data_IF_790951889979
#
_entry.id   IF_790951889979
#
_cell.length_a   1.000
_cell.length_b   1.000
_cell.length_c   1.000
_cell.angle_alpha   90.00
_cell.angle_beta   90.00
_cell.angle_gamma   90.00
#
_symmetry.space_group_name_H-M   'P 1'
#
loop_
_entity.id
_entity.type
_entity.pdbx_description
1 polymer ?
#
# COMPACT_ATOMS: atom_id res chain seq x y z
N UNK A 1 34.10 35.08 45.84
CA UNK A 1 32.85 35.41 45.16
C UNK A 1 33.26 35.17 43.03
N UNK A 2 33.66 34.59 42.85
CA UNK A 2 34.23 34.30 41.43
C UNK A 2 33.10 33.90 40.17
N UNK A 3 31.82 35.42 39.84
CA UNK A 3 31.31 34.76 39.00
C UNK A 3 32.29 34.58 37.53
N UNK A 4 32.10 33.28 36.90
CA UNK A 4 32.73 32.87 35.42
C UNK A 4 30.74 33.53 35.20
N UNK A 5 31.23 34.25 34.21
CA UNK A 5 30.74 34.33 32.44
C UNK A 5 30.91 33.99 31.60
N UNK A 6 30.11 32.85 31.60
CA UNK A 6 30.03 31.84 30.24
C UNK A 6 29.64 32.93 29.09
N UNK A 7 30.33 33.24 28.06
CA UNK A 7 30.28 34.16 26.89
C UNK A 7 29.69 33.09 25.75
N UNK A 8 28.55 32.56 25.40
CA UNK A 8 27.77 31.98 24.82
C UNK A 8 28.01 32.83 23.60
N UNK A 9 28.97 32.28 22.50
CA UNK A 9 28.82 32.82 21.13
C UNK A 9 27.76 32.45 20.47
N UNK A 10 27.14 33.71 19.69
CA UNK A 10 26.48 33.97 19.14
C UNK A 10 26.33 32.86 17.75
N UNK A 11 24.61 32.28 16.89
CA UNK A 11 25.26 31.29 16.02
C UNK A 11 25.83 31.97 14.89
N UNK A 12 25.56 33.48 14.72
CA UNK A 12 26.37 34.03 13.71
C UNK A 12 28.03 34.05 13.60
N UNK A 13 28.25 33.85 14.85
CA UNK A 13 29.39 34.28 15.02
C UNK A 13 30.57 32.55 14.40
N UNK A 14 29.72 31.65 14.10
CA UNK A 14 29.89 30.03 14.23
C UNK A 14 29.74 30.49 12.65
N UNK A 15 29.15 30.54 11.97
CA UNK A 15 28.92 30.17 10.74
C UNK A 15 30.43 31.32 9.59
N UNK A 16 31.26 30.60 8.67
CA UNK A 16 31.70 31.00 7.80
C UNK A 16 30.61 31.59 7.04
N UNK A 17 31.00 32.83 6.19
CA UNK A 17 30.15 34.34 5.55
C UNK A 17 30.42 33.09 4.19
N UNK A 18 28.71 33.31 3.88
CA UNK A 18 28.37 32.39 3.01
C UNK A 18 28.05 32.89 1.81
N UNK A 19 28.52 34.29 1.80
CA UNK A 19 27.86 35.39 0.67
C UNK A 19 28.51 35.19 -0.86
N UNK A 20 29.49 34.32 -0.82
CA UNK A 20 30.25 33.74 -1.96
C UNK A 20 30.02 32.47 -2.84
N UNK A 21 29.16 31.42 -1.63
CA UNK A 21 28.75 30.12 -2.57
C UNK A 21 27.98 30.39 -3.67
N UNK A 22 28.26 29.23 -4.32
CA UNK A 22 27.21 28.77 -5.53
C UNK A 22 26.57 27.80 -4.89
N UNK A 23 25.08 27.15 -5.98
CA UNK A 23 24.21 26.65 -5.60
C UNK A 23 24.94 25.55 -5.61
N UNK A 24 26.47 24.97 -6.22
CA UNK A 24 26.67 23.91 -6.12
C UNK A 24 27.74 23.70 -4.89
N UNK A 25 28.03 24.89 -4.07
CA UNK A 25 29.11 24.64 -2.88
C UNK A 25 27.80 24.29 -1.53
N UNK A 26 26.80 24.35 -1.67
CA UNK A 26 25.74 23.72 -0.46
C UNK A 26 25.82 22.64 -1.05
N UNK A 27 25.69 22.43 -2.30
CA UNK A 27 26.14 20.50 -2.25
C UNK A 27 27.41 19.83 -1.84
N UNK A 28 27.99 20.11 -2.13
CA UNK A 28 29.51 19.58 -1.03
C UNK A 28 29.06 20.09 0.39
N UNK A 29 28.24 20.80 1.14
CA UNK A 29 28.35 20.35 2.82
C UNK A 29 27.24 19.15 3.02
N UNK A 30 26.28 19.18 2.69
CA UNK A 30 25.67 18.21 2.77
C UNK A 30 25.58 16.86 2.04
N UNK A 31 27.41 16.47 1.95
CA UNK A 31 27.47 14.93 1.32
C UNK A 31 28.17 14.50 2.42
N UNK A 32 27.42 13.32 2.75
CA UNK A 32 28.23 12.17 3.67
C UNK A 32 29.49 11.15 3.44
N UNK A 33 30.41 11.71 3.07
CA UNK A 33 31.79 11.64 3.19
C UNK A 33 31.96 9.79 3.34
N UNK A 34 31.67 8.46 2.25
CA UNK A 34 32.13 7.70 2.97
C UNK A 34 33.76 6.98 2.81
N UNK A 35 34.34 6.20 3.61
CA UNK A 35 35.84 5.74 3.57
C UNK A 35 36.01 4.39 2.63
N UNK A 36 34.90 3.98 2.35
CA UNK A 36 34.63 2.75 1.00
C UNK A 36 33.98 3.71 0.25
N UNK A 37 34.00 3.03 -1.09
CA UNK A 37 33.11 3.35 -1.97
C UNK A 37 32.19 1.92 -2.18
N UNK A 38 32.53 0.86 -1.79
CA UNK A 38 31.57 -0.19 -1.02
C UNK A 38 30.51 -0.16 -0.25
N UNK A 39 30.72 0.31 0.77
CA UNK A 39 30.05 0.96 1.57
C UNK A 39 29.40 1.79 0.90
N UNK A 40 29.52 3.51 0.13
CA UNK A 40 28.84 4.43 -0.20
C UNK A 40 27.53 3.55 -1.51
N UNK A 41 28.26 2.62 -2.06
CA UNK A 41 27.19 1.67 -3.30
C UNK A 41 26.54 0.80 -2.63
N UNK A 42 26.78 0.25 -1.62
CA UNK A 42 25.40 -0.43 -0.79
C UNK A 42 24.32 0.66 0.74
N UNK A 43 24.63 1.82 0.98
CA UNK A 43 23.78 2.69 1.24
C UNK A 43 23.11 3.21 0.36
N UNK A 44 23.37 3.78 -1.24
CA UNK A 44 22.63 4.59 -2.20
C UNK A 44 22.03 3.10 -2.95
N UNK A 45 21.84 2.39 -2.59
CA UNK A 45 20.64 0.83 -2.77
C UNK A 45 19.74 0.58 -2.17
N UNK A 46 20.38 0.86 -0.65
CA UNK A 46 19.22 0.76 0.27
C UNK A 46 18.50 2.25 0.74
N UNK A 47 18.91 3.41 -0.10
CA UNK A 47 18.17 4.72 -0.24
C UNK A 47 17.39 4.94 -1.37
N UNK A 48 17.47 4.05 -2.37
CA UNK A 48 16.00 4.28 -3.34
C UNK A 48 15.14 3.59 -3.11
N UNK A 49 14.48 2.92 -1.54
CA UNK A 49 14.16 2.18 -1.35
C UNK A 49 13.03 3.63 -0.88
N UNK A 50 11.34 3.56 -0.80
CA UNK A 50 10.63 4.67 -0.35
C UNK A 50 10.72 4.89 0.92
N UNK A 51 10.64 5.80 1.73
CA UNK A 51 10.50 6.27 2.79
C UNK A 51 12.10 5.98 3.11
N UNK A 52 13.42 5.31 2.55
CA UNK A 52 14.41 5.54 3.29
C UNK A 52 15.38 6.29 2.43
N UNK A 53 15.61 7.15 4.04
CA UNK A 53 16.53 8.32 3.70
C UNK A 53 18.45 7.63 3.62
N UNK A 54 19.24 8.58 3.32
CA UNK A 54 20.85 8.21 3.49
C UNK A 54 21.37 7.55 4.99
N UNK A 55 20.62 8.67 5.97
CA UNK A 55 21.44 8.19 7.42
C UNK A 55 20.63 6.39 7.82
N UNK A 56 19.53 6.50 7.25
CA UNK A 56 18.61 5.23 7.70
C UNK A 56 19.18 4.53 7.23
N UNK A 57 19.40 4.16 5.46
CA UNK A 57 20.64 3.65 4.68
C UNK A 57 21.63 2.67 5.33
N UNK A 58 22.48 4.05 6.15
CA UNK A 58 23.62 4.30 6.32
C UNK A 58 23.85 2.89 7.72
N UNK A 59 22.67 2.93 8.36
CA UNK A 59 22.38 2.06 9.95
C UNK A 59 21.80 1.16 9.36
N UNK A 60 21.37 0.60 8.54
CA UNK A 60 20.69 -0.71 7.80
C UNK A 60 21.93 -1.30 7.13
N UNK A 61 22.98 -1.12 6.33
CA UNK A 61 24.35 -1.41 5.98
C UNK A 61 25.01 -1.60 6.97
N UNK A 62 25.16 -0.56 7.98
CA UNK A 62 26.03 -1.18 8.88
C UNK A 62 26.03 -1.91 10.02
N UNK A 63 24.75 -2.63 10.08
CA UNK A 63 23.87 -3.28 10.47
C UNK A 63 24.28 -4.93 9.89
N UNK A 64 24.00 -4.85 8.47
CA UNK A 64 24.02 -6.04 7.87
C UNK A 64 26.32 -6.36 8.15
N UNK A 65 26.99 -5.54 7.91
CA UNK A 65 28.53 -5.48 8.32
C UNK A 65 28.98 -6.03 9.02
N UNK A 66 28.28 -6.25 10.24
CA UNK A 66 28.21 -6.78 11.90
C UNK A 66 27.84 -8.48 11.37
N UNK A 67 26.47 -8.56 10.78
CA UNK A 67 26.46 -9.76 10.60
C UNK A 67 27.28 -11.14 9.84
N UNK A 68 27.41 -12.58 10.41
CA UNK A 68 27.83 -13.28 8.62
C UNK A 68 27.46 -12.97 7.79
N UNK A 69 28.62 -13.48 6.55
CA UNK A 69 28.90 -13.33 5.05
C UNK A 69 27.68 -14.23 4.95
N UNK A 70 27.27 -15.44 5.37
CA UNK A 70 26.11 -16.71 4.68
C UNK A 70 25.00 -15.63 5.26
N UNK A 71 24.56 -14.78 6.32
CA UNK A 71 23.20 -14.20 6.60
C UNK A 71 22.93 -12.96 5.69
N UNK A 72 24.49 -12.52 5.14
CA UNK A 72 24.09 -11.28 3.61
C UNK A 72 23.53 -11.84 2.69
N UNK A 73 24.34 -12.89 2.45
CA UNK A 73 23.84 -13.68 1.47
C UNK A 73 22.79 -14.01 1.32
N UNK A 74 22.30 -14.88 2.27
CA UNK A 74 20.83 -15.52 2.33
C UNK A 74 19.93 -14.42 2.12
N UNK A 75 20.24 -13.45 2.96
CA UNK A 75 19.11 -12.13 2.89
C UNK A 75 19.07 -11.49 1.38
N UNK A 76 20.44 -11.24 0.74
CA UNK A 76 20.27 -10.96 -0.78
C UNK A 76 19.79 -11.69 -1.85
N UNK A 77 20.11 -13.34 -1.69
CA UNK A 77 19.46 -14.49 -2.58
C UNK A 77 18.08 -14.33 -2.45
N UNK A 78 17.58 -14.25 -1.21
CA UNK A 78 16.14 -14.56 -0.82
C UNK A 78 15.54 -12.85 -1.54
N UNK A 79 15.75 -11.88 -1.72
CA UNK A 79 15.41 -11.10 -1.86
C UNK A 79 15.11 -10.59 -3.83
N UNK A 80 16.56 -11.34 -4.07
CA UNK A 80 16.30 -11.85 -5.71
C UNK A 80 15.47 -12.76 -5.94
N UNK A 81 15.72 -13.45 -5.46
CA UNK A 81 14.73 -15.03 -5.94
C UNK A 81 12.82 -14.34 -5.72
N UNK A 82 12.65 -13.85 -4.58
CA UNK A 82 11.45 -12.99 -4.54
C UNK A 82 10.80 -12.64 -5.77
N UNK A 83 11.95 -11.61 -6.63
CA UNK A 83 11.91 -10.47 -7.35
C UNK A 83 11.64 -11.42 -8.97
N UNK A 84 12.38 -12.62 -8.86
CA UNK A 84 12.25 -13.15 -10.08
C UNK A 84 11.25 -14.72 -10.74
N UNK A 85 10.83 -14.75 -8.80
CA UNK A 85 9.79 -16.14 -9.21
C UNK A 85 8.79 -15.74 -8.83
N UNK A 86 8.26 -14.23 -7.98
CA UNK A 86 7.52 -14.37 -7.66
C UNK A 86 6.28 -13.96 -9.14
N UNK A 87 5.04 -14.55 -9.38
CA UNK A 87 4.07 -14.59 -10.27
C UNK A 87 3.19 -13.61 -9.96
N UNK A 88 1.68 -13.27 -11.00
CA UNK A 88 0.89 -13.09 -10.94
C UNK A 88 -0.36 -14.18 -10.78
N UNK A 89 -1.22 -14.57 -10.45
CA UNK A 89 -2.23 -15.38 -10.82
C UNK A 89 -3.12 -15.08 -11.60
N UNK A 90 -3.02 -15.96 -12.59
CA UNK A 90 -3.77 -16.11 -13.63
C UNK A 90 -5.47 -16.05 -13.58
N UNK A 91 -5.77 -15.53 -12.76
CA UNK A 91 -7.13 -15.73 -12.04
C UNK A 91 -7.63 -14.67 -11.44
N UNK A 92 -6.73 -14.37 -10.54
CA UNK A 92 -7.14 -13.00 -9.20
C UNK A 92 -6.04 -11.84 -9.77
N UNK A 93 -5.16 -11.80 -10.17
CA UNK A 93 -4.12 -10.90 -10.14
C UNK A 93 -3.43 -10.90 -8.63
N UNK A 94 -3.75 -11.39 -7.57
CA UNK A 94 -2.70 -11.48 -6.91
C UNK A 94 -1.49 -12.18 -6.86
N UNK A 95 -0.47 -11.64 -6.08
CA UNK A 95 0.39 -11.98 -5.92
C UNK A 95 0.70 -13.98 -5.56
N UNK A 96 1.70 -14.58 -6.15
CA UNK A 96 1.45 -16.41 -5.83
C UNK A 96 2.56 -16.59 -6.56
N UNK A 97 3.11 -17.55 -5.83
CA UNK A 97 4.38 -18.58 -6.50
C UNK A 97 4.40 -19.77 -7.22
N UNK A 98 2.76 -19.85 -7.77
CA UNK A 98 2.32 -20.41 -8.60
C UNK A 98 1.36 -19.86 -9.52
N UNK A 99 0.67 -20.34 -10.75
CA UNK A 99 -0.16 -20.45 -12.17
C UNK A 99 -1.22 -19.43 -11.02
N UNK A 100 -1.67 -20.48 -10.02
CA UNK A 100 -3.10 -20.21 -9.08
C UNK A 100 -2.77 -20.17 -8.39
N UNK A 101 -2.77 -19.10 -7.22
CA UNK A 101 -2.82 -18.84 -5.56
C UNK A 101 -3.45 -20.03 -4.95
N UNK A 102 -3.16 -19.49 -3.75
CA UNK A 102 -3.49 -20.32 -2.79
C UNK A 102 -5.35 -20.44 -2.41
N UNK A 103 -5.36 -18.99 -2.76
CA UNK A 103 -6.68 -18.64 -2.31
C UNK A 103 -7.22 -18.71 -3.75
N UNK A 104 -7.41 -18.77 -4.75
CA UNK A 104 -8.41 -19.26 -5.65
C UNK A 104 -8.05 -20.82 -5.72
N UNK A 105 -7.31 -21.47 -5.33
CA UNK A 105 -7.00 -22.89 -5.50
C UNK A 105 -7.93 -23.78 -4.41
N UNK A 106 -7.78 -22.86 -3.30
CA UNK A 106 -9.03 -23.65 -1.91
C UNK A 106 -10.69 -23.84 -2.41
N UNK A 107 -10.12 -25.43 -2.67
CA UNK A 107 -12.18 -25.52 -3.22
C UNK A 107 -13.15 -25.55 -1.71
N UNK A 108 -12.11 -25.15 -0.75
CA UNK A 108 -13.08 -24.58 0.48
C UNK A 108 -13.68 -23.87 0.93
N UNK A 109 -13.23 -22.65 -0.39
CA UNK A 109 -14.11 -21.52 -0.74
C UNK A 109 -15.04 -21.18 -1.27
N UNK A 110 -15.95 -19.81 -1.23
CA UNK A 110 -16.85 -19.92 -2.12
C UNK A 110 -16.60 -19.06 -3.25
N UNK A 111 -16.19 -19.69 -4.31
CA UNK A 111 -15.71 -19.60 -5.78
C UNK A 111 -16.83 -18.88 -6.39
N UNK A 112 -17.84 -18.69 -6.19
CA UNK A 112 -19.17 -17.54 -7.02
C UNK A 112 -19.56 -16.41 -6.37
N UNK A 113 -18.70 -16.26 -4.78
CA UNK A 113 -18.06 -14.68 -4.40
C UNK A 113 -16.98 -14.11 -4.64
N UNK A 114 -17.06 -12.79 -5.34
CA UNK A 114 -15.64 -12.22 -5.48
C UNK A 114 -15.70 -10.95 -4.38
N UNK A 115 -14.19 -11.00 -4.08
CA UNK A 115 -14.29 -9.39 -3.64
C UNK A 115 -13.16 -8.56 -4.82
N UNK A 116 -13.46 -7.76 -5.07
CA UNK A 116 -12.63 -6.92 -6.10
C UNK A 116 -12.25 -5.70 -4.64
N UNK A 117 -10.75 -5.47 -5.25
CA UNK A 117 -9.76 -5.02 -4.43
C UNK A 117 -8.97 -3.87 -5.15
N UNK A 118 -8.33 -2.73 -5.04
CA UNK A 118 -7.36 -2.05 -5.55
C UNK A 118 -6.40 -2.31 -5.33
N UNK A 119 -5.89 -3.15 -4.74
CA UNK A 119 -4.30 -4.22 -4.36
C UNK A 119 -3.90 -4.95 -3.55
N UNK A 120 -3.12 -5.50 -3.82
CA UNK A 120 -2.32 -6.89 -2.86
C UNK A 120 -2.56 -6.59 -1.12
N UNK A 121 -2.18 -5.29 -0.70
CA UNK A 121 -2.16 -5.04 0.60
C UNK A 121 -3.66 -4.83 0.91
N UNK A 122 -4.77 -5.19 0.50
CA UNK A 122 -6.06 -4.96 0.50
C UNK A 122 -6.65 -6.14 0.77
N UNK A 123 -5.69 -7.27 -0.08
CA UNK A 123 -6.34 -9.03 0.17
C UNK A 123 -5.57 -8.84 1.31
N UNK A 124 -4.53 -8.75 1.54
CA UNK A 124 -3.73 -9.56 2.89
C UNK A 124 -4.85 -8.45 4.09
N UNK A 125 -4.91 -7.15 3.88
CA UNK A 125 -5.99 -6.94 5.07
C UNK A 125 -7.16 -7.66 5.55
N UNK A 126 -7.98 -7.76 4.02
CA UNK A 126 -9.16 -8.46 4.31
C UNK A 126 -8.99 -10.30 4.93
N UNK A 127 -7.77 -10.76 4.27
CA UNK A 127 -7.75 -12.10 4.92
C UNK A 127 -7.20 -12.70 6.17
N UNK A 128 -6.76 -10.89 7.14
CA UNK A 128 -6.08 -11.18 8.29
C UNK A 128 -7.26 -11.13 9.28
N UNK A 129 -8.66 -10.35 9.13
CA UNK A 129 -9.95 -10.38 9.47
C UNK A 129 -10.42 -11.97 9.61
N UNK A 130 -10.27 -13.01 8.84
CA UNK A 130 -10.57 -14.41 8.51
C UNK A 130 -11.94 -14.24 8.77
N UNK A 131 -12.72 -13.00 8.13
CA UNK A 131 -14.33 -13.21 7.70
C UNK A 131 -14.74 -13.07 6.56
N UNK A 132 -13.80 -13.07 5.31
CA UNK A 132 -13.91 -13.42 4.11
C UNK A 132 -13.89 -14.45 3.64
N UNK A 133 -14.88 -15.35 3.12
CA UNK A 133 -14.38 -16.93 2.70
C UNK A 133 -14.93 -17.10 1.06
N UNK A 134 -15.08 -15.66 0.38
CA UNK A 134 -14.86 -15.96 -1.02
C UNK A 134 -13.48 -15.80 -1.64
N UNK A 135 -13.13 -15.35 -3.00
CA UNK A 135 -12.43 -14.92 -4.22
C UNK A 135 -11.88 -13.70 -4.07
N UNK A 136 -10.42 -13.34 -4.26
CA UNK A 136 -10.58 -11.99 -4.76
C UNK A 136 -10.37 -11.67 -6.27
N UNK A 137 -10.40 -10.48 -6.84
CA UNK A 137 -9.92 -9.92 -7.56
C UNK A 137 -9.05 -8.27 -7.80
N UNK A 138 -7.81 -8.74 -7.73
CA UNK A 138 -6.89 -7.53 -7.76
C UNK A 138 -7.29 -6.45 -9.14
N UNK A 139 -7.58 -5.09 -8.57
CA UNK A 139 -7.71 -4.21 -10.13
C UNK A 139 -6.64 -3.87 -11.04
N UNK A 140 -5.33 -3.88 -9.82
CA UNK A 140 -3.82 -2.86 -10.29
C UNK A 140 -4.02 -1.55 -9.16
N UNK A 141 -5.52 -1.07 -9.45
CA UNK A 141 -5.96 0.66 -9.41
C UNK A 141 -7.20 0.87 -9.20
N UNK A 142 -7.49 1.70 -9.13
CA UNK A 142 -8.28 2.72 -9.40
C UNK A 142 -8.45 3.82 -10.44
N UNK A 143 -9.90 3.76 -11.22
CA UNK A 143 -10.08 5.00 -12.24
C UNK A 143 -9.08 6.23 -11.89
N UNK A 144 -7.75 7.39 -12.29
CA UNK A 144 -7.74 8.26 -11.78
C UNK A 144 -7.00 9.02 -12.79
N UNK A 145 -8.20 9.88 -13.65
CA UNK A 145 -8.33 10.72 -14.70
C UNK A 145 -6.41 11.56 -14.78
N UNK A 146 -6.50 12.08 -13.16
CA UNK A 146 -5.34 13.04 -12.59
C UNK A 146 -4.43 12.49 -12.63
N UNK A 147 -4.59 11.21 -12.39
CA UNK A 147 -3.37 10.39 -12.47
C UNK A 147 -2.50 9.93 -13.74
N UNK A 148 -3.86 9.85 -14.82
CA UNK A 148 -3.35 9.46 -15.98
C UNK A 148 -3.98 7.96 -15.97
N UNK A 149 -4.48 7.36 -14.85
CA UNK A 149 -4.70 6.14 -14.67
C UNK A 149 -5.96 5.73 -15.70
N UNK A 150 -6.61 5.03 -16.72
CA UNK A 150 -7.52 4.61 -17.60
C UNK A 150 -7.93 3.44 -17.04
N UNK A 151 -9.57 2.90 -17.49
CA UNK A 151 -9.74 1.63 -17.07
C UNK A 151 -9.16 0.76 -17.75
N UNK A 152 -8.63 0.69 -19.49
CA UNK A 152 -8.01 -0.02 -19.84
C UNK A 152 -6.29 -0.26 -18.61
N UNK A 153 -5.94 0.04 -18.28
CA UNK A 153 -4.54 -0.09 -17.19
C UNK A 153 -4.80 -1.09 -16.21
N UNK A 154 -6.18 -1.17 -15.80
CA UNK A 154 -6.91 -2.05 -14.79
C UNK A 154 -7.34 -3.51 -15.44
N UNK A 155 -7.23 -4.39 -14.46
CA UNK A 155 -7.43 -5.78 -14.92
C UNK A 155 -9.59 -5.92 -14.82
N UNK A 156 -10.09 -4.88 -15.10
CA UNK A 156 -11.90 -4.65 -14.90
C UNK A 156 -12.52 -5.58 -16.13
N UNK A 157 -11.59 -5.93 -17.71
CA UNK A 157 -11.98 -6.56 -18.37
C UNK A 157 -11.91 -7.89 -18.20
N UNK A 158 -11.05 -8.26 -17.75
CA UNK A 158 -10.33 -9.99 -17.12
C UNK A 158 -11.46 -10.06 -15.92
N UNK A 159 -11.56 -9.07 -15.06
CA UNK A 159 -12.54 -9.44 -14.57
C UNK A 159 -14.07 -9.73 -14.65
N UNK A 160 -14.56 -8.73 -15.66
CA UNK A 160 -16.27 -9.16 -16.64
C UNK A 160 -16.03 -10.34 -16.97
N UNK A 161 -15.00 -10.61 -17.44
CA UNK A 161 -14.65 -12.18 -18.65
C UNK A 161 -14.73 -13.20 -17.32
N UNK A 162 -14.21 -13.11 -16.18
CA UNK A 162 -14.27 -13.77 -15.19
C UNK A 162 -15.75 -14.24 -14.64
N UNK A 163 -16.56 -12.83 -14.23
CA UNK A 163 -17.69 -12.92 -13.74
C UNK A 163 -18.87 -13.85 -14.46
N UNK A 164 -19.21 -13.83 -16.30
CA UNK A 164 -19.53 -14.32 -16.86
C UNK A 164 -19.03 -15.97 -17.07
N UNK A 165 -17.97 -16.22 -17.36
CA UNK A 165 -17.26 -17.53 -16.76
C UNK A 165 -17.20 -18.53 -16.10
N UNK A 166 -17.37 -17.68 -15.07
CA UNK A 166 -17.28 -18.45 -13.52
C UNK A 166 -19.00 -18.41 -12.85
N UNK A 167 -19.78 -17.79 -13.22
CA UNK A 167 -21.33 -17.37 -12.80
C UNK A 167 -21.14 -16.97 -11.29
N UNK A 168 -20.49 -16.30 -11.73
CA UNK A 168 -20.32 -15.35 -10.21
C UNK A 168 -21.68 -14.83 -9.33
N UNK A 169 -21.98 -15.26 -8.66
CA UNK A 169 -23.14 -14.72 -7.76
C UNK A 169 -23.43 -13.47 -6.93
N UNK A 170 -22.23 -13.52 -6.37
CA UNK A 170 -22.17 -11.96 -5.39
C UNK A 170 -20.70 -11.38 -6.06
N UNK A 171 -20.41 -9.89 -6.51
CA UNK A 171 -19.24 -9.36 -6.93
C UNK A 171 -19.46 -7.93 -5.49
N UNK A 172 -18.11 -8.36 -4.09
CA UNK A 172 -18.16 -7.41 -3.11
C UNK A 172 -16.94 -6.64 -3.61
N UNK A 173 -17.47 -5.27 -3.81
CA UNK A 173 -16.51 -4.06 -4.03
C UNK A 173 -15.83 -3.97 -2.24
N UNK A 174 -14.49 -4.21 -2.18
CA UNK A 174 -13.86 -3.59 -1.50
C UNK A 174 -12.54 -2.41 -1.38
N UNK A 175 -13.31 -1.24 -2.57
CA UNK A 175 -12.30 -0.07 -2.57
C UNK A 175 -12.50 0.91 -1.85
N UNK A 176 -11.16 2.15 -1.86
CA UNK A 176 -11.21 3.03 -1.18
C UNK A 176 -12.47 3.80 -1.47
N UNK A 177 -12.72 3.80 -0.25
CA UNK A 177 -14.14 5.03 -0.08
C UNK A 177 -14.00 6.79 -0.52
N UNK A 178 -12.98 7.08 -1.27
CA UNK A 178 -13.30 8.01 -2.28
C UNK A 178 -13.76 8.13 -3.52
N UNK A 179 -13.65 9.29 -4.03
CA UNK A 179 -14.46 9.77 -5.45
C UNK A 179 -13.84 8.68 -6.68
N UNK A 180 -12.25 8.39 -6.49
CA UNK A 180 -11.96 7.65 -7.58
C UNK A 180 -12.25 6.20 -7.58
N UNK A 181 -12.22 5.59 -6.26
CA UNK A 181 -13.31 4.29 -5.61
C UNK A 181 -14.66 4.26 -6.51
N UNK A 182 -14.91 5.08 -5.74
CA UNK A 182 -16.69 5.46 -6.24
C UNK A 182 -16.80 5.52 -7.98
N UNK A 183 -16.50 6.25 -8.92
CA UNK A 183 -16.08 6.05 -10.06
C UNK A 183 -15.72 4.84 -10.51
N UNK A 184 -14.71 4.21 -10.12
CA UNK A 184 -14.12 3.24 -10.49
C UNK A 184 -15.19 1.41 -10.29
N UNK A 185 -16.22 1.50 -9.14
CA UNK A 185 -17.30 0.89 -8.56
C UNK A 185 -18.54 0.99 -9.91
N UNK A 186 -18.60 2.55 -10.15
CA UNK A 186 -19.81 2.74 -11.24
C UNK A 186 -19.65 2.13 -12.71
N UNK A 187 -18.29 2.60 -13.05
CA UNK A 187 -17.89 2.02 -14.34
C UNK A 187 -17.92 0.49 -14.52
N UNK A 188 -17.61 -0.21 -13.64
CA UNK A 188 -17.65 -1.79 -13.50
C UNK A 188 -19.15 -2.02 -13.57
N UNK A 189 -19.94 -1.49 -12.54
CA UNK A 189 -21.20 -2.03 -12.59
C UNK A 189 -22.16 -1.53 -13.77
N UNK A 190 -21.77 -0.58 -14.07
CA UNK A 190 -22.58 -0.28 -15.87
C UNK A 190 -22.08 -1.71 -16.82
N UNK A 191 -20.64 -2.40 -16.86
CA UNK A 191 -20.03 -3.34 -17.91
C UNK A 191 -20.96 -4.60 -17.41
N UNK A 192 -21.55 -4.76 -16.22
CA UNK A 192 -21.74 -6.27 -15.49
C UNK A 192 -23.23 -6.00 -15.36
N UNK A 193 -23.70 -4.64 -15.54
CA UNK A 193 -25.41 -4.44 -15.52
C UNK A 193 -26.25 -5.61 -16.19
N UNK A 194 -26.04 -6.54 -17.27
CA UNK A 194 -26.87 -7.36 -17.95
C UNK A 194 -26.46 -8.65 -17.26
N UNK A 195 -25.63 -8.76 -16.07
CA UNK A 195 -25.38 -9.89 -15.64
C UNK A 195 -25.78 -10.14 -14.33
N UNK A 196 -26.24 -11.65 -13.96
CA UNK A 196 -26.90 -12.24 -13.26
C UNK A 196 -26.09 -12.23 -11.96
N UNK A 197 -25.42 -10.82 -11.34
CA UNK A 197 -24.70 -10.91 -10.46
C UNK A 197 -24.80 -10.34 -9.43
N UNK A 198 -25.50 -10.59 -8.01
CA UNK A 198 -25.36 -9.27 -7.03
C UNK A 198 -24.27 -8.47 -7.10
N UNK A 199 -24.48 -7.09 -6.58
CA UNK A 199 -23.57 -6.52 -6.05
C UNK A 199 -23.84 -5.84 -4.97
N UNK A 200 -22.43 -5.94 -4.29
CA UNK A 200 -22.26 -5.10 -3.09
C UNK A 200 -21.43 -4.35 -2.73
N UNK A 201 -21.10 -3.49 -1.57
CA UNK A 201 -19.72 -2.81 -1.05
C UNK A 201 -19.85 -3.11 0.09
N UNK A 202 -18.66 -3.08 0.82
CA UNK A 202 -17.94 -2.79 2.29
C UNK A 202 -18.72 -1.73 3.29
N UNK A 203 -19.14 -2.01 4.08
CA UNK A 203 -20.01 -0.80 5.04
C UNK A 203 -18.98 0.36 5.24
N UNK A 204 -19.59 1.48 5.17
CA UNK A 204 -18.91 2.58 5.05
C UNK A 204 -19.41 3.50 6.42
N UNK A 205 -18.75 3.55 7.43
CA UNK A 205 -18.94 4.32 8.54
C UNK A 205 -17.98 4.44 9.38
N UNK A 206 -18.58 4.88 11.01
CA UNK A 206 -17.28 4.99 12.20
C UNK A 206 -16.60 3.97 12.49
N UNK A 207 -15.36 3.87 12.60
CA UNK A 207 -14.21 3.27 12.78
C UNK A 207 -15.03 2.49 14.56
N UNK A 208 -15.13 1.86 14.53
CA UNK A 208 -15.08 0.93 16.09
C UNK A 208 -13.76 1.70 17.02
N UNK A 209 -14.03 1.91 17.94
CA UNK A 209 -13.56 2.82 19.10
C UNK A 209 -12.93 3.92 19.35
N UNK A 210 -13.21 4.90 17.80
CA UNK A 210 -13.26 6.10 17.30
C UNK A 210 -14.23 6.77 18.03
N UNK A 211 -13.70 8.02 18.76
CA UNK A 211 -14.66 9.38 19.00
C UNK A 211 -15.30 9.84 17.99
N UNK A 212 -17.04 10.35 18.40
CA UNK A 212 -17.46 10.83 17.01
C UNK A 212 -17.06 12.35 16.94
N UNK A 213 -16.60 13.38 17.91
CA UNK A 213 -15.78 14.30 17.68
C UNK A 213 -14.45 14.43 16.28
N UNK A 214 -13.83 13.30 16.28
CA UNK A 214 -12.87 12.90 15.21
C UNK A 214 -12.98 12.44 14.07
N UNK A 215 -14.45 12.13 13.54
CA UNK A 215 -14.91 11.52 12.19
C UNK A 215 -14.95 12.73 11.76
N UNK A 216 -14.45 12.45 10.88
CA UNK A 216 -14.80 13.42 9.32
C UNK A 216 -16.28 13.51 8.95
N UNK A 217 -16.25 14.95 8.18
CA UNK A 217 -17.92 15.07 8.66
C UNK A 217 -19.09 14.03 7.39
N UNK A 218 -17.95 13.86 5.95
CA UNK A 218 -18.82 13.06 5.43
C UNK A 218 -18.96 11.81 5.88
N UNK A 219 -17.78 11.05 6.66
CA UNK A 219 -18.57 9.84 6.87
C UNK A 219 -19.28 9.84 8.22
N UNK A 220 -19.56 10.90 8.75
CA UNK A 220 -20.21 11.07 9.47
C UNK A 220 -21.72 11.25 9.15
N UNK A 221 -21.28 12.18 8.18
CA UNK A 221 -23.11 12.51 7.30
C UNK A 221 -23.68 11.11 6.91
N UNK A 222 -22.90 10.00 6.05
CA UNK A 222 -22.91 8.74 5.41
C UNK A 222 -23.71 7.81 6.53
N UNK A 223 -22.82 7.89 7.47
CA UNK A 223 -23.12 6.89 9.11
C UNK A 223 -25.00 6.96 9.23
N UNK A 224 -25.04 8.35 9.48
CA UNK A 224 -26.51 9.23 10.14
C UNK A 224 -27.36 8.77 8.53
N UNK A 225 -27.33 9.20 8.05
CA UNK A 225 -27.96 8.79 6.41
C UNK A 225 -28.40 6.97 6.08
N UNK A 226 -27.50 6.04 6.69
CA UNK A 226 -27.56 4.55 6.50
C UNK A 226 -27.51 4.56 8.06
N UNK A 227 -27.80 4.83 8.87
CA UNK A 227 -28.28 4.16 10.06
C UNK A 227 -28.74 2.75 10.33
N UNK A 228 -28.91 1.99 10.66
CA UNK A 228 -29.44 0.62 11.19
C UNK A 228 -30.15 0.96 12.26
N UNK A 229 -31.61 -0.02 12.39
CA UNK A 229 -32.48 -0.44 13.56
C UNK A 229 -31.19 -1.34 14.76
N UNK A 230 -31.45 -0.53 15.99
CA UNK A 230 -30.78 -1.37 16.73
C UNK A 230 -30.88 -2.72 16.83
N UNK A 231 -31.63 -3.64 16.65
CA UNK A 231 -32.02 -4.76 16.11
C UNK A 231 -30.73 -5.55 15.30
N UNK A 232 -31.07 -4.86 14.73
CA UNK A 232 -29.79 -5.40 13.26
C UNK A 232 -28.23 -5.17 13.54
N UNK A 233 -28.18 -4.17 14.40
CA UNK A 233 -26.65 -4.17 15.19
C UNK A 233 -26.55 -5.05 15.84
N UNK A 234 -26.95 -5.58 16.63
CA UNK A 234 -27.07 -6.72 17.81
C UNK A 234 -27.29 -8.08 17.47
N UNK A 235 -27.65 -8.36 16.49
CA UNK A 235 -27.61 -9.57 16.16
C UNK A 235 -26.70 -10.31 15.47
N UNK A 236 -24.93 -10.05 15.55
CA UNK A 236 -23.83 -10.33 15.38
C UNK A 236 -23.11 -10.66 16.56
#
# INVERSE_FOLDING_TARGET
MNKWHFHIPRLSDLLPDVSGLSLNDYRYLCTMQFPSTLLENAVNEFAKLPGIGKKTALRMVLHLLKQDIGEVTHFSETIAKMRSDIKFCQRCYNISDADICSICANSMRNQRMICVVENIRDVIAIENTQQFSGTYHVLGGIISPLDGVGPDQLNIEQLVTRIEKEQTEELVFALSPNIQGDTTIYYIQKKIQKLPCKVTTIARGIAFGGELEYADEMTLARSLAKRLPVEQYMSH
#
